data_IF_777433867044
#
_entry.id   IF_777433867044
#
_cell.length_a   1.000
_cell.length_b   1.000
_cell.length_c   1.000
_cell.angle_alpha   90.00
_cell.angle_beta   90.00
_cell.angle_gamma   90.00
#
_symmetry.space_group_name_H-M   'P 1'
#
loop_
_entity.id
_entity.type
_entity.pdbx_description
1 polymer ?
#
# COMPACT_ATOMS: atom_id res chain seq x y z
N UNK A 1 11.70 -12.65 -3.75
CA UNK A 1 10.88 -11.87 -2.31
C UNK A 1 12.13 -12.39 -1.32
N UNK A 2 13.28 -13.56 -1.53
CA UNK A 2 13.97 -14.02 -0.71
C UNK A 2 14.74 -12.53 -0.14
N UNK A 3 15.31 -11.93 -1.79
CA UNK A 3 16.05 -11.01 -1.00
C UNK A 3 15.29 -9.70 -0.32
N UNK A 4 14.34 -8.88 -0.77
CA UNK A 4 13.07 -8.13 -0.45
C UNK A 4 13.24 -8.38 1.37
N UNK A 5 13.01 -9.72 1.79
CA UNK A 5 12.89 -10.17 2.94
C UNK A 5 14.12 -9.94 3.61
N UNK A 6 15.06 -10.44 3.40
CA UNK A 6 16.46 -10.30 3.72
C UNK A 6 16.54 -8.25 4.61
N UNK A 7 16.41 -8.05 3.13
CA UNK A 7 16.74 -6.33 3.20
C UNK A 7 16.25 -5.60 4.32
N UNK A 8 14.68 -6.05 4.81
CA UNK A 8 13.52 -5.84 5.28
C UNK A 8 13.97 -6.20 7.23
N UNK A 9 14.63 -7.23 6.82
CA UNK A 9 14.85 -8.09 7.91
C UNK A 9 13.36 -8.82 8.78
N UNK A 10 12.91 -9.66 7.82
CA UNK A 10 11.49 -9.93 8.29
C UNK A 10 11.75 -11.52 8.70
N UNK A 11 11.15 -12.22 9.15
CA UNK A 11 10.87 -12.93 9.41
C UNK A 11 10.35 -14.47 8.36
N UNK A 12 10.54 -15.51 8.11
CA UNK A 12 9.59 -16.05 6.81
C UNK A 12 8.32 -16.14 6.84
N UNK A 13 7.56 -15.92 8.09
CA UNK A 13 6.14 -15.84 8.05
C UNK A 13 5.63 -14.54 8.06
N UNK A 14 6.06 -13.54 8.47
CA UNK A 14 5.82 -12.03 8.20
C UNK A 14 6.64 -11.28 6.80
N UNK A 15 7.55 -11.86 5.81
CA UNK A 15 7.98 -12.23 4.94
C UNK A 15 6.63 -12.61 3.71
N UNK A 16 6.35 -13.97 4.23
CA UNK A 16 5.20 -14.38 2.97
C UNK A 16 3.93 -13.50 3.18
N UNK A 17 3.85 -13.19 4.30
CA UNK A 17 2.40 -11.94 4.36
C UNK A 17 2.47 -10.62 4.09
N UNK A 18 3.65 -10.19 4.11
CA UNK A 18 3.96 -9.06 3.39
C UNK A 18 4.33 -9.12 2.02
N UNK A 19 4.36 -10.22 1.10
CA UNK A 19 4.46 -10.58 -0.60
C UNK A 19 2.87 -10.55 -1.31
N UNK A 20 2.19 -11.00 0.48
CA UNK A 20 0.66 -11.29 -0.37
C UNK A 20 0.32 -9.95 0.04
N UNK A 21 0.34 -9.13 0.93
CA UNK A 21 0.01 -7.35 0.77
C UNK A 21 0.58 -6.87 -0.25
N UNK A 22 2.15 -6.81 -0.52
CA UNK A 22 2.32 -5.71 -1.62
C UNK A 22 2.11 -6.03 -3.14
N UNK A 23 1.88 -7.76 -3.20
CA UNK A 23 1.43 -8.03 -4.60
C UNK A 23 -0.01 -7.71 -4.97
N UNK A 24 -1.06 -7.78 -3.78
CA UNK A 24 -2.80 -7.27 -3.51
C UNK A 24 -2.45 -5.78 -3.97
N UNK A 25 -1.68 -4.53 -3.25
CA UNK A 25 -1.61 -3.50 -3.04
C UNK A 25 -1.57 -2.99 -4.69
N UNK A 26 -1.19 -4.01 -5.32
CA UNK A 26 -1.37 -3.05 -7.50
C UNK A 26 -2.37 -2.93 -7.70
N UNK A 27 -3.44 -4.13 -7.43
CA UNK A 27 -4.88 -3.77 -7.26
C UNK A 27 -5.62 -2.72 -6.74
N UNK A 28 -4.97 -2.06 -5.83
CA UNK A 28 -5.88 -0.75 -4.51
C UNK A 28 -7.08 -0.29 -5.75
N UNK A 29 -6.53 -0.06 -6.98
CA UNK A 29 -7.58 0.66 -7.79
C UNK A 29 -8.16 -0.01 -8.72
N UNK A 30 -8.38 -1.65 -8.83
CA UNK A 30 -8.84 -2.43 -9.41
C UNK A 30 -10.61 -2.03 -9.28
N UNK A 31 -11.25 -2.01 -8.14
CA UNK A 31 -12.42 -1.80 -7.52
C UNK A 31 -12.42 -0.43 -7.62
N UNK A 32 -13.42 0.55 -7.92
CA UNK A 32 -13.88 1.87 -7.29
C UNK A 32 -15.26 1.95 -7.40
N UNK A 33 -15.59 2.49 -5.97
CA UNK A 33 -16.96 3.32 -5.65
C UNK A 33 -16.81 4.87 -5.66
N UNK A 34 -18.59 5.20 -6.16
CA UNK A 34 -18.65 6.78 -5.66
C UNK A 34 -18.23 7.08 -4.08
N UNK A 35 -18.75 6.10 -3.20
CA UNK A 35 -19.05 6.28 -1.90
C UNK A 35 -17.77 6.11 -1.39
N UNK A 36 -17.21 5.36 -1.44
CA UNK A 36 -15.82 4.94 -1.10
C UNK A 36 -14.65 4.67 -1.43
N UNK A 37 -14.61 5.04 -3.11
CA UNK A 37 -13.90 4.99 -3.48
C UNK A 37 -12.77 3.96 -3.55
N UNK A 38 -11.54 3.65 -3.25
CA UNK A 38 -10.81 2.70 -3.53
C UNK A 38 -10.85 1.78 -2.15
N UNK A 39 -12.12 1.85 -1.28
CA UNK A 39 -11.76 1.19 -0.18
C UNK A 39 -11.97 -0.33 -0.30
N UNK A 40 -12.92 -1.16 -1.24
CA UNK A 40 -12.19 -2.37 -1.69
C UNK A 40 -11.37 -2.80 -2.16
N UNK A 41 -10.53 -1.84 -2.46
CA UNK A 41 -9.18 -2.29 -3.17
C UNK A 41 -8.12 -2.74 -1.55
N UNK A 42 -8.65 -1.48 -0.95
CA UNK A 42 -7.92 -1.16 0.18
C UNK A 42 -8.13 -2.49 1.31
N UNK A 43 -9.49 -2.88 1.14
CA UNK A 43 -9.76 -3.75 2.17
C UNK A 43 -9.22 -5.43 1.47
N UNK A 44 -9.23 -5.51 -0.22
CA UNK A 44 -8.70 -6.47 -0.50
C UNK A 44 -7.57 -6.75 -0.17
N UNK A 45 -6.74 -5.68 -0.24
CA UNK A 45 -5.00 -5.93 -0.10
C UNK A 45 -4.87 -6.28 2.23
N UNK A 46 -5.65 -6.05 2.50
CA UNK A 46 -5.59 -6.27 4.18
C UNK A 46 -6.31 -7.61 4.30
N UNK A 47 -7.17 -8.59 3.53
CA UNK A 47 -7.83 -9.69 3.75
C UNK A 47 -6.98 -10.36 4.11
N UNK A 48 -5.64 -10.56 3.89
CA UNK A 48 -4.68 -11.60 4.08
C UNK A 48 -4.12 -11.27 5.93
N UNK A 49 -4.09 -10.35 6.31
CA UNK A 49 -3.23 -9.77 7.57
C UNK A 49 -4.60 -10.06 8.67
N UNK A 50 -6.05 -9.73 8.58
CA UNK A 50 -6.80 -10.06 9.37
C UNK A 50 -7.19 -11.31 9.68
N UNK A 51 -6.95 -12.13 8.40
CA UNK A 51 -7.76 -13.52 8.42
C UNK A 51 -6.09 -14.14 9.39
N UNK A 52 -5.00 -13.92 8.93
CA UNK A 52 -3.55 -14.30 9.94
C UNK A 52 -3.96 -13.91 11.31
N UNK A 53 -4.41 -12.71 11.56
CA UNK A 53 -4.49 -11.85 12.73
C UNK A 53 -5.87 -12.14 13.85
N UNK A 54 -6.55 -12.49 13.43
CA UNK A 54 -8.06 -12.66 14.04
C UNK A 54 -8.32 -14.48 13.68
N UNK A 55 -8.73 -15.18 15.20
CA UNK A 55 -9.11 -16.51 15.16
C UNK A 55 -10.87 -16.52 14.89
N UNK A 56 -11.89 -15.79 15.63
CA UNK A 56 -13.20 -15.75 15.39
C UNK A 56 -13.55 -14.69 14.09
N UNK A 57 -14.26 -15.52 13.86
CA UNK A 57 -15.47 -15.19 12.79
C UNK A 57 -15.74 -13.44 12.94
N UNK A 58 -16.29 -12.94 14.39
CA UNK A 58 -16.72 -11.66 14.51
C UNK A 58 -15.25 -10.88 14.67
N UNK A 59 -14.33 -11.27 14.93
CA UNK A 59 -13.07 -10.44 15.03
C UNK A 59 -12.66 -10.05 13.46
N UNK A 60 -12.57 -11.32 12.95
CA UNK A 60 -12.76 -10.78 11.21
C UNK A 60 -13.55 -9.94 10.26
N UNK A 61 -14.76 -10.09 11.09
CA UNK A 61 -15.92 -9.34 10.47
C UNK A 61 -15.68 -7.63 10.85
N UNK A 62 -14.99 -7.43 11.98
CA UNK A 62 -14.82 -6.01 12.59
C UNK A 62 -13.90 -5.90 11.99
N UNK A 63 -12.77 -6.46 11.84
CA UNK A 63 -11.77 -6.10 11.24
C UNK A 63 -11.70 -5.84 9.34
N UNK A 64 -12.51 -6.22 8.95
CA UNK A 64 -12.43 -6.13 7.60
C UNK A 64 -13.84 -4.55 7.54
N UNK A 65 -15.10 -4.83 8.43
CA UNK A 65 -15.44 -3.58 8.50
C UNK A 65 -14.68 -1.97 8.76
N UNK A 66 -13.59 -2.15 9.64
CA UNK A 66 -12.81 -1.24 10.10
C UNK A 66 -11.71 -0.83 9.00
N UNK A 67 -11.60 -1.67 7.77
CA UNK A 67 -10.47 -1.12 6.45
C UNK A 67 -11.76 -1.47 5.65
N UNK A 68 -12.59 -1.45 5.51
CA UNK A 68 -13.89 -1.14 4.25
C UNK A 68 -14.49 0.54 4.68
N UNK A 69 -13.44 1.28 4.93
CA UNK A 69 -13.84 2.77 4.87
C UNK A 69 -13.32 3.54 4.08
N UNK A 70 -14.14 4.55 3.63
CA UNK A 70 -13.20 5.54 2.98
C UNK A 70 -11.44 5.86 2.05
N UNK A 71 -11.43 5.21 1.19
CA UNK A 71 -9.56 5.41 0.88
C UNK A 71 -9.72 5.88 -0.32
N UNK A 72 -9.08 6.64 -0.88
CA UNK A 72 -8.41 7.38 -1.59
C UNK A 72 -6.78 8.11 -1.43
N UNK A 73 -6.18 7.11 -2.06
CA UNK A 73 -4.68 7.75 -2.39
C UNK A 73 -4.41 7.67 -3.60
N UNK A 74 -2.72 8.19 -4.02
CA UNK A 74 -2.25 7.29 -5.43
C UNK A 74 -2.14 6.34 -5.31
N UNK A 75 -2.30 5.55 -6.26
CA UNK A 75 -1.94 3.75 -6.28
C UNK A 75 -0.06 3.26 -6.84
N UNK A 76 0.30 4.57 -6.47
CA UNK A 76 1.86 3.93 -6.71
C UNK A 76 2.64 4.12 -5.29
N UNK A 77 1.98 4.38 -4.67
CA UNK A 77 2.43 5.34 -2.88
C UNK A 77 1.16 4.71 -1.85
N UNK A 78 0.34 4.22 -2.28
CA UNK A 78 -0.53 3.69 -1.36
C UNK A 78 -0.33 2.60 -0.56
N UNK A 79 0.64 1.84 -1.27
CA UNK A 79 1.52 0.46 -0.58
C UNK A 79 1.70 1.01 0.47
N UNK A 80 2.82 1.91 0.80
CA UNK A 80 3.26 2.36 2.68
C UNK A 80 2.00 2.34 3.05
N UNK A 81 1.06 3.00 3.12
CA UNK A 81 -0.07 2.79 3.62
C UNK A 81 -0.96 1.31 4.56
N UNK A 82 -0.68 0.47 3.69
CA UNK A 82 -0.83 -0.92 3.58
C UNK A 82 -0.31 -1.32 4.62
N UNK A 83 0.91 -1.27 4.32
CA UNK A 83 2.10 -1.49 5.17
C UNK A 83 1.96 -1.41 6.20
N UNK A 84 1.78 0.46 6.73
CA UNK A 84 1.98 0.56 8.03
C UNK A 84 0.81 0.15 8.83
N UNK A 85 -0.73 -0.33 7.92
CA UNK A 85 -1.82 -0.61 8.85
C UNK A 85 -1.33 -2.44 8.99
N UNK A 86 -0.88 -2.77 8.11
CA UNK A 86 -0.54 -4.21 9.00
C UNK A 86 0.07 -4.09 9.76
N UNK A 87 1.46 -3.64 10.44
CA UNK A 87 2.04 -3.69 11.47
C UNK A 87 1.29 -3.41 12.66
N UNK A 88 0.39 -2.45 12.63
CA UNK A 88 -0.34 -2.08 13.32
C UNK A 88 -1.83 -2.92 13.86
N UNK A 89 -1.87 -3.61 12.66
CA UNK A 89 -3.20 -4.56 13.21
C UNK A 89 -2.18 -6.07 13.98
N UNK A 90 -0.98 -6.19 13.41
CA UNK A 90 -0.62 -7.23 14.15
C UNK A 90 0.22 -6.79 15.54
N UNK A 91 -0.38 -5.59 15.83
CA UNK A 91 0.23 -4.99 17.26
C UNK A 91 -1.34 -5.62 18.05
N UNK A 92 -2.09 -4.81 17.06
CA UNK A 92 -3.64 -5.01 18.03
C UNK A 92 -3.77 -6.51 18.20
N UNK A 93 -3.67 -6.95 17.46
CA UNK A 93 -4.12 -8.78 17.65
C UNK A 93 -3.15 -9.57 19.14
N UNK A 94 -2.15 -8.79 19.54
CA UNK A 94 -1.08 -9.17 20.22
C UNK A 94 -1.43 -8.62 21.17
N UNK A 95 -1.69 -7.26 21.82
CA UNK A 95 -2.25 -6.33 22.38
C UNK A 95 -3.78 -6.12 22.69
N UNK A 96 -4.56 -6.46 23.68
CA UNK A 96 -6.05 -6.49 23.76
C UNK A 96 -6.00 -4.88 24.08
N UNK A 97 -5.58 -4.41 24.64
CA UNK A 97 -5.34 -2.83 25.19
C UNK A 97 -4.92 -2.09 24.24
N UNK A 98 -4.52 -2.11 23.13
CA UNK A 98 -4.02 -1.79 21.70
C UNK A 98 -5.85 -0.96 21.32
N UNK A 99 -5.61 0.70 21.19
CA UNK A 99 -6.82 1.39 20.97
C UNK A 99 -6.38 1.12 18.69
N UNK A 100 -7.72 0.16 18.52
CA UNK A 100 -8.20 -0.52 17.10
C UNK A 100 -8.54 0.81 16.78
N UNK A 101 -9.17 1.50 17.02
CA UNK A 101 -9.41 3.37 16.63
C UNK A 101 -8.56 3.55 15.49
N UNK A 102 -6.99 3.93 16.48
CA UNK A 102 -5.65 4.92 15.79
C UNK A 102 -5.30 3.70 14.64
N UNK A 103 -5.93 2.99 14.01
CA UNK A 103 -5.16 2.45 12.86
C UNK A 103 -5.93 2.69 11.83
N UNK A 104 -7.77 3.00 12.21
CA UNK A 104 -8.23 3.87 10.96
C UNK A 104 -8.07 5.41 11.02
N UNK A 105 -7.57 6.18 12.03
CA UNK A 105 -7.59 7.28 12.36
C UNK A 105 -6.05 7.73 11.80
N UNK A 106 -4.56 6.58 11.49
CA UNK A 106 -3.76 6.77 11.22
C UNK A 106 -3.75 6.75 9.11
N UNK A 107 -4.55 5.47 9.38
CA UNK A 107 -4.91 5.71 7.84
C UNK A 107 -5.68 6.83 7.18
N UNK A 108 -6.68 7.32 7.71
CA UNK A 108 -7.18 8.82 7.14
C UNK A 108 -6.20 9.71 7.24
N UNK A 109 -5.42 10.42 7.99
CA UNK A 109 -4.48 10.89 8.10
C UNK A 109 -3.45 11.19 7.05
N UNK A 110 -3.00 9.68 6.46
CA UNK A 110 -1.73 9.72 5.88
C UNK A 110 -2.92 9.66 4.24
N UNK A 111 -4.02 9.61 4.36
CA UNK A 111 -4.54 9.59 2.65
C UNK A 111 -4.19 10.45 1.73
N UNK A 112 -4.45 11.72 2.40
CA UNK A 112 -4.47 13.21 1.67
C UNK A 112 -2.66 13.20 1.15
N UNK A 113 -2.04 13.38 2.59
CA UNK A 113 -0.49 13.64 1.83
C UNK A 113 0.31 12.36 1.17
N UNK A 114 -0.23 11.58 0.93
CA UNK A 114 0.23 10.79 0.38
C UNK A 114 -0.55 10.53 -0.72
N UNK A 115 -1.21 10.84 -1.13
CA UNK A 115 -2.20 11.48 -2.98
C UNK A 115 -1.45 12.52 -3.41
N UNK A 116 -1.34 13.68 -2.36
CA UNK A 116 -0.44 15.09 -2.99
C UNK A 116 0.56 14.56 -3.64
N UNK A 117 1.69 13.99 -2.66
CA UNK A 117 3.18 13.13 -2.90
C UNK A 117 2.77 12.33 -4.55
N UNK A 118 2.23 11.71 -4.24
CA UNK A 118 1.89 10.82 -5.76
C UNK A 118 1.50 10.75 -6.66
N UNK A 119 0.97 11.80 -6.73
CA UNK A 119 0.51 12.62 -7.82
C UNK A 119 0.78 13.66 -8.16
N UNK A 120 1.85 14.56 -7.33
CA UNK A 120 2.78 15.46 -8.21
C UNK A 120 3.70 14.67 -8.92
N UNK A 121 4.52 13.26 -8.28
CA UNK A 121 5.62 13.10 -8.75
C UNK A 121 5.08 12.24 -9.87
N UNK A 122 4.24 10.91 -9.55
CA UNK A 122 3.42 10.03 -10.64
C UNK A 122 2.55 10.71 -11.91
N UNK A 123 1.82 11.52 -11.26
CA UNK A 123 0.57 11.93 -12.11
C UNK A 123 1.04 13.36 -13.12
N UNK A 124 1.29 14.19 -12.23
CA UNK A 124 1.93 15.52 -13.28
C UNK A 124 2.90 15.59 -13.84
N UNK A 125 4.59 14.89 -12.78
CA UNK A 125 5.87 15.10 -13.21
C UNK A 125 5.78 14.17 -14.24
N UNK A 126 6.31 12.64 -13.66
CA UNK A 126 6.76 11.82 -14.24
C UNK A 126 5.56 11.50 -15.58
N UNK A 127 4.54 10.79 -15.70
CA UNK A 127 3.79 11.06 -16.85
C UNK A 127 3.68 11.86 -17.80
N UNK A 128 3.86 12.87 -17.84
CA UNK A 128 3.94 13.98 -18.50
C UNK A 128 5.29 13.88 -19.15
N UNK A 129 6.49 13.73 -18.57
CA UNK A 129 7.77 13.49 -19.37
C UNK A 129 8.27 12.19 -19.94
N UNK A 130 7.56 11.41 -19.27
CA UNK A 130 7.40 9.97 -20.41
C UNK A 130 6.37 9.86 -21.47
N UNK A 131 5.54 10.51 -21.41
CA UNK A 131 4.69 10.44 -22.11
C UNK A 131 4.62 11.45 -23.28
N UNK A 132 5.74 12.62 -22.94
CA UNK A 132 6.51 13.48 -24.10
C UNK A 132 7.35 13.06 -24.73
N UNK A 133 8.33 11.90 -23.99
CA UNK A 133 9.30 11.12 -24.86
C UNK A 133 8.35 9.98 -25.88
N UNK A 134 7.50 9.66 -25.15
CA UNK A 134 6.82 8.32 -25.93
C UNK A 134 5.91 8.75 -27.36
N UNK A 135 5.25 9.77 -27.33
CA UNK A 135 4.71 10.93 -28.63
C UNK A 135 6.05 11.11 -29.27
N UNK A 136 6.88 12.01 -28.80
CA UNK A 136 7.86 11.86 -30.01
C UNK A 136 8.14 10.88 -30.85
N UNK A 137 8.41 9.81 -30.35
CA UNK A 137 8.67 8.33 -30.65
C UNK A 137 7.53 8.01 -32.03
N UNK A 138 6.13 8.67 -31.23
CA UNK A 138 5.36 7.74 -32.01
C UNK A 138 4.68 8.83 -33.43
N UNK A 139 4.95 10.14 -33.65
CA UNK A 139 4.71 11.08 -34.72
C UNK A 139 4.59 10.41 -35.94
N UNK A 140 5.55 9.69 -36.14
CA UNK A 140 5.59 8.97 -37.49
C UNK A 140 4.61 7.21 -37.24
N UNK A 141 4.31 7.26 -36.80
CA UNK A 141 3.63 6.20 -36.21
C UNK A 141 4.47 4.77 -36.00
N UNK A 142 5.30 5.31 -35.19
CA UNK A 142 6.33 4.01 -34.47
C UNK A 142 5.36 3.72 -33.45
N UNK A 143 5.27 1.87 -33.52
CA UNK A 143 4.55 1.38 -32.38
C UNK A 143 5.47 1.51 -31.02
N UNK A 144 7.17 1.40 -31.10
CA UNK A 144 7.82 1.82 -30.06
C UNK A 144 7.68 3.01 -29.36
N UNK A 145 7.08 4.22 -29.64
CA UNK A 145 6.21 5.25 -28.59
C UNK A 145 5.68 4.29 -27.67
N UNK A 146 4.48 4.24 -27.94
CA UNK A 146 3.86 3.22 -26.47
C UNK A 146 4.31 2.47 -25.51
N UNK A 147 5.26 1.57 -26.09
CA UNK A 147 5.88 0.60 -25.26
C UNK A 147 7.13 1.46 -24.63
N UNK A 148 8.08 2.61 -24.92
CA UNK A 148 8.70 3.42 -24.23
C UNK A 148 8.28 4.08 -23.15
N UNK A 149 6.94 4.44 -23.40
CA UNK A 149 5.98 5.38 -22.41
C UNK A 149 5.81 4.16 -21.22
N UNK A 150 5.30 2.89 -21.49
CA UNK A 150 4.96 2.16 -20.90
C UNK A 150 6.27 1.83 -19.62
N UNK A 151 7.46 1.09 -20.71
CA UNK A 151 8.79 0.97 -19.78
C UNK A 151 9.54 2.09 -19.05
N UNK A 152 9.07 3.23 -19.62
CA UNK A 152 9.55 4.61 -18.59
C UNK A 152 8.60 4.70 -17.48
N UNK A 153 7.63 5.01 -17.71
CA UNK A 153 6.55 4.61 -16.80
C UNK A 153 6.90 4.38 -15.58
N UNK A 154 6.79 2.44 -15.73
CA UNK A 154 6.86 1.70 -14.91
C UNK A 154 8.52 1.57 -14.22
N UNK A 155 9.37 2.04 -14.73
CA UNK A 155 10.73 2.04 -14.23
C UNK A 155 10.77 2.96 -13.23
N UNK A 156 10.18 4.17 -12.61
CA UNK A 156 9.51 4.54 -11.34
C UNK A 156 8.93 4.01 -10.68
N UNK A 157 7.77 3.83 -11.67
CA UNK A 157 6.37 3.27 -10.27
C UNK A 157 6.45 1.91 -9.72
N UNK A 158 6.98 1.07 -10.19
CA UNK A 158 6.68 -0.14 -10.06
C UNK A 158 7.87 -0.63 -8.69
N UNK A 159 9.19 -0.20 -8.84
CA UNK A 159 9.65 -0.68 -7.94
C UNK A 159 9.32 0.45 -6.49
N UNK A 160 8.32 1.61 -6.49
CA UNK A 160 7.89 2.28 -5.72
C UNK A 160 6.75 1.35 -4.94
N UNK A 161 5.57 0.53 -6.27
CA UNK A 161 4.46 -0.10 -5.61
C UNK A 161 4.98 -1.40 -4.99
N UNK A 162 5.71 -1.77 -5.43
CA UNK A 162 6.86 -2.95 -4.65
C UNK A 162 7.36 -2.99 -3.34
N UNK A 163 8.13 -1.99 -2.97
CA UNK A 163 8.94 -1.78 -1.65
C UNK A 163 8.13 -0.83 -0.84
N UNK A 164 6.78 0.71 -1.27
CA UNK A 164 6.84 0.83 0.07
C UNK A 164 5.84 0.20 1.29
N UNK A 165 4.90 -1.26 0.83
CA UNK A 165 4.51 -1.87 1.30
C UNK A 165 5.34 -2.33 2.87
N UNK A 166 6.52 -2.49 2.17
CA UNK A 166 7.80 -3.38 3.00
C UNK A 166 8.16 -1.60 4.21
N UNK A 167 8.34 -1.00 3.26
CA UNK A 167 9.00 0.39 3.86
C UNK A 167 8.01 1.09 4.80
N UNK A 168 6.56 1.00 4.86
CA UNK A 168 5.39 1.08 5.53
C UNK A 168 5.15 0.33 6.50
N UNK A 169 5.79 -1.20 6.79
CA UNK A 169 5.46 -2.17 7.79
C UNK A 169 6.58 -1.83 8.74
N UNK A 170 7.43 -1.71 8.33
CA UNK A 170 9.06 -1.37 9.16
C UNK A 170 8.64 -0.26 9.94
N UNK A 171 8.24 1.13 9.42
CA UNK A 171 8.00 1.87 10.01
C UNK A 171 7.21 1.53 10.85
N UNK A 172 5.82 1.05 10.82
CA UNK A 172 5.05 0.90 11.76
C UNK A 172 5.40 -0.40 12.62
N UNK A 173 5.98 -0.98 12.33
CA UNK A 173 6.91 -1.88 13.67
C UNK A 173 7.71 -1.21 14.46
N UNK A 174 8.17 -0.14 14.16
CA UNK A 174 9.17 0.46 14.76
C UNK A 174 8.66 1.66 15.75
N UNK A 175 7.46 1.79 14.95
CA UNK A 175 6.47 3.29 15.92
C UNK A 175 6.45 2.52 16.94
N UNK A 176 5.41 1.06 17.19
CA UNK A 176 4.50 0.07 17.81
C UNK A 176 5.58 0.06 19.07
N UNK A 177 6.81 -0.70 18.75
CA UNK A 177 8.10 -0.94 19.57
C UNK A 177 8.21 -0.12 20.69
N UNK A 178 8.83 1.33 20.37
CA UNK A 178 8.69 2.52 21.06
C UNK A 178 7.47 3.32 21.55
N UNK A 179 6.38 3.14 20.79
CA UNK A 179 5.31 3.38 22.09
C UNK A 179 5.27 2.15 23.47
N UNK A 180 5.74 0.85 22.75
CA UNK A 180 5.60 0.04 24.38
C UNK A 180 6.87 0.26 25.03
N UNK A 181 7.56 0.87 24.64
CA UNK A 181 8.95 0.87 25.51
C UNK A 181 8.85 2.49 26.47
N UNK A 182 7.87 3.22 26.16
CA UNK A 182 7.68 4.38 26.40
C UNK A 182 6.36 4.66 27.08
N UNK A 183 5.78 3.76 27.84
CA UNK A 183 4.39 3.74 28.26
C UNK A 183 4.55 2.69 29.76
#
# INVERSE_FOLDING_TARGET
YSMIREKFGLNEEDGKLMAKVARRSHQINAVYTWEKFQAMGYLWTMIPVINKMYDTEEERIAGYKRHYELFNTNPVVGGFITGLNTAMEMQAAKDKEFDKASIAAVRTSLMGPFAGIGDSIFQSTWRVITMGIGLSLAKDGNILGPIVFLVLFNLLAEPCRILLPYVGFKMGSKFMLQAEESG
#
